data_IF_712625030673
#
_entry.id   IF_712625030673
#
_cell.length_a   1.000
_cell.length_b   1.000
_cell.length_c   1.000
_cell.angle_alpha   90.00
_cell.angle_beta   90.00
_cell.angle_gamma   90.00
#
_symmetry.space_group_name_H-M   'P 1'
#
loop_
_entity.id
_entity.type
_entity.pdbx_description
1 polymer ?
#
# COMPACT_ATOMS: atom_id res chain seq x y z
N UNK A 1 5.72 -0.69 -19.96
CA UNK A 1 7.01 0.23 -19.19
C UNK A 1 7.92 -0.75 -18.51
N UNK A 2 9.08 -0.15 -18.55
CA UNK A 2 9.63 -1.27 -17.28
C UNK A 2 10.23 -1.03 -16.25
N UNK A 3 10.34 -1.79 -14.78
CA UNK A 3 9.97 -1.23 -13.65
C UNK A 3 11.26 -2.41 -12.91
N UNK A 4 12.01 -2.56 -12.40
CA UNK A 4 13.14 -3.52 -11.59
C UNK A 4 13.86 -2.87 -10.49
N UNK A 5 13.60 -3.52 -9.21
CA UNK A 5 14.42 -3.32 -8.47
C UNK A 5 14.60 -4.41 -7.59
N UNK A 6 15.70 -4.06 -6.11
CA UNK A 6 15.92 -5.51 -5.50
C UNK A 6 15.60 -4.60 -3.83
N UNK A 7 15.01 -5.27 -2.87
CA UNK A 7 14.84 -5.45 -1.83
C UNK A 7 15.40 -6.50 -0.66
N UNK A 8 15.44 -6.12 0.32
CA UNK A 8 16.41 -7.17 1.29
C UNK A 8 15.46 -7.58 2.44
N UNK A 9 15.32 -8.48 3.03
CA UNK A 9 14.09 -9.05 4.48
C UNK A 9 14.89 -9.61 4.81
N UNK A 10 15.54 -9.45 6.29
CA UNK A 10 16.18 -9.88 7.35
C UNK A 10 15.45 -11.00 8.17
N UNK A 11 15.18 -12.26 6.86
CA UNK A 11 14.30 -13.10 7.43
C UNK A 11 14.63 -14.34 6.61
N UNK A 12 14.54 -15.77 6.93
CA UNK A 12 15.15 -16.81 6.22
C UNK A 12 14.23 -16.93 4.58
N UNK A 13 14.61 -17.36 3.71
CA UNK A 13 13.68 -17.15 2.20
C UNK A 13 12.89 -18.20 2.39
N UNK A 14 12.63 -19.02 3.33
CA UNK A 14 11.59 -20.25 3.38
C UNK A 14 10.41 -18.76 4.38
N UNK A 15 11.08 -18.70 5.41
CA UNK A 15 9.71 -17.71 5.88
C UNK A 15 9.26 -16.38 5.12
N UNK A 16 10.22 -15.84 4.53
CA UNK A 16 9.57 -15.04 3.17
C UNK A 16 8.89 -15.25 2.35
N UNK A 17 8.97 -16.62 1.45
CA UNK A 17 8.36 -17.04 1.03
C UNK A 17 7.03 -17.47 1.32
N UNK A 18 6.35 -17.72 2.80
CA UNK A 18 5.86 -18.28 3.18
C UNK A 18 4.88 -16.85 3.55
N UNK A 19 5.35 -16.05 4.03
CA UNK A 19 4.43 -14.99 4.26
C UNK A 19 3.99 -14.46 3.15
N UNK A 20 4.62 -13.95 1.70
CA UNK A 20 4.54 -13.58 0.54
C UNK A 20 3.25 -14.13 -0.14
N UNK A 21 3.33 -15.59 0.33
CA UNK A 21 1.87 -16.66 -0.16
C UNK A 21 0.53 -16.25 0.56
N UNK A 22 0.65 -15.86 2.03
CA UNK A 22 -0.04 -15.69 2.80
C UNK A 22 -0.83 -14.91 2.40
N UNK A 23 -2.64 -15.03 1.67
CA UNK A 23 -2.92 -13.48 1.52
C UNK A 23 -3.42 -12.83 2.91
N UNK A 24 -3.31 -13.17 4.19
CA UNK A 24 -3.36 -12.29 5.83
C UNK A 24 -1.93 -11.59 5.26
N UNK A 25 -1.45 -11.59 5.51
CA UNK A 25 0.07 -10.69 5.26
C UNK A 25 0.08 -9.80 4.00
N UNK A 26 -0.59 -10.50 2.90
CA UNK A 26 -0.81 -9.61 1.38
C UNK A 26 -1.99 -8.39 1.72
N UNK A 27 -3.20 -8.75 2.25
CA UNK A 27 -3.81 -7.69 2.14
C UNK A 27 -3.86 -6.85 3.43
N UNK A 28 -2.85 -6.85 4.13
CA UNK A 28 -2.44 -5.83 5.42
C UNK A 28 -1.22 -5.08 4.97
N UNK A 29 -0.18 -5.87 3.83
CA UNK A 29 1.22 -5.48 3.86
C UNK A 29 0.90 -4.23 1.86
N UNK A 30 0.55 -4.77 1.43
CA UNK A 30 0.11 -3.96 0.08
C UNK A 30 -0.31 -2.89 0.39
N UNK A 31 0.39 -2.01 -0.34
CA UNK A 31 -0.36 -0.48 -0.30
C UNK A 31 -1.46 -0.10 -0.50
N UNK A 32 -2.25 0.72 0.23
CA UNK A 32 -3.68 0.72 -0.15
C UNK A 32 -4.71 -0.37 -0.60
N UNK A 33 -4.84 -1.75 0.22
CA UNK A 33 -5.27 -2.98 -0.58
C UNK A 33 -6.20 -2.89 0.91
N UNK A 34 -7.76 -2.96 0.06
CA UNK A 34 -8.95 -2.79 1.15
C UNK A 34 -9.69 -4.14 1.19
N UNK A 35 -9.57 -5.26 0.16
CA UNK A 35 -9.64 -6.33 -0.16
C UNK A 35 -9.42 -7.28 -0.65
N UNK A 36 -8.80 -8.56 -0.36
CA UNK A 36 -8.23 -9.85 -0.78
C UNK A 36 -8.82 -10.72 -0.88
N UNK A 37 -9.21 -11.43 -2.51
CA UNK A 37 -9.92 -12.79 -2.57
C UNK A 37 -8.96 -13.55 -3.18
N UNK A 38 -9.38 -14.55 -2.32
CA UNK A 38 -8.64 -15.85 -3.35
C UNK A 38 -9.68 -17.04 -4.01
N UNK A 39 -9.50 -16.45 -5.44
CA UNK A 39 -10.86 -17.09 -6.55
C UNK A 39 -10.14 -18.67 -6.54
N UNK A 40 -9.15 -19.08 -6.74
CA UNK A 40 -9.22 -20.15 -6.74
C UNK A 40 -7.41 -20.49 -6.62
N UNK A 41 -6.96 -21.78 -6.68
CA UNK A 41 -5.72 -21.82 -6.31
C UNK A 41 -4.49 -20.58 -6.79
N UNK A 42 -3.39 -19.92 -6.35
CA UNK A 42 -2.23 -19.15 -6.78
C UNK A 42 -3.66 -18.03 -7.84
N UNK A 43 -4.44 -17.53 -7.61
CA UNK A 43 -5.30 -16.55 -8.49
C UNK A 43 -6.05 -16.00 -7.13
N UNK A 44 -5.96 -14.38 -7.19
CA UNK A 44 -6.67 -13.62 -6.21
C UNK A 44 -7.55 -12.36 -6.92
N UNK A 45 -8.42 -12.04 -6.16
CA UNK A 45 -8.80 -10.81 -6.97
C UNK A 45 -8.67 -9.50 -5.71
N UNK A 46 -8.54 -8.52 -6.25
CA UNK A 46 -8.59 -7.30 -5.27
C UNK A 46 -9.26 -6.22 -5.50
N UNK A 47 -9.28 -5.27 -4.47
CA UNK A 47 -9.42 -3.88 -4.60
C UNK A 47 -8.00 -3.45 -3.98
N UNK A 48 -8.19 -2.29 -4.14
CA UNK A 48 -6.96 -1.20 -4.15
C UNK A 48 -6.85 -0.07 -4.66
N UNK A 49 -6.83 0.86 -3.47
CA UNK A 49 -7.05 2.49 -3.28
C UNK A 49 -5.38 3.23 -3.70
N UNK A 50 -5.33 3.13 -5.05
CA UNK A 50 -3.85 3.82 -5.28
C UNK A 50 -4.37 5.43 -5.90
N UNK A 51 -2.60 5.92 -5.91
CA UNK A 51 -2.41 7.18 -6.65
C UNK A 51 -1.40 7.37 -7.00
N UNK A 52 -1.33 8.27 -8.40
CA UNK A 52 -0.42 8.77 -9.08
C UNK A 52 -0.35 10.47 -9.05
N UNK A 53 0.43 10.78 -8.58
CA UNK A 53 0.48 12.84 -8.70
C UNK A 53 -0.93 13.06 -7.75
N UNK A 54 -1.62 13.67 -8.40
CA UNK A 54 -2.98 14.20 -8.20
C UNK A 54 -4.06 13.28 -8.79
N UNK A 55 -4.09 12.21 -9.57
CA UNK A 55 -5.07 11.24 -10.14
C UNK A 55 -5.21 9.95 -9.15
N UNK A 56 -6.31 9.65 -7.64
CA UNK A 56 -6.50 9.00 -7.08
C UNK A 56 -7.70 8.14 -7.79
N UNK A 57 -7.83 6.89 -7.52
CA UNK A 57 -8.96 5.79 -7.47
C UNK A 57 -8.85 4.71 -6.83
N UNK A 58 -9.59 3.86 -7.10
CA UNK A 58 -10.07 3.03 -6.48
C UNK A 58 -10.04 1.69 -7.63
N UNK A 59 -9.21 0.71 -7.58
CA UNK A 59 -9.22 -0.09 -9.03
C UNK A 59 -9.27 -1.45 -8.44
N UNK A 60 -10.30 -2.42 -9.00
CA UNK A 60 -10.44 -3.72 -8.84
C UNK A 60 -9.51 -4.58 -9.76
N UNK A 61 -8.85 -5.56 -9.54
CA UNK A 61 -7.89 -6.19 -10.03
C UNK A 61 -7.59 -7.68 -9.60
N UNK A 62 -7.27 -8.49 -10.53
CA UNK A 62 -6.80 -9.87 -10.37
C UNK A 62 -5.26 -10.34 -10.52
N UNK A 63 -4.96 -10.88 -9.85
CA UNK A 63 -3.32 -11.26 -10.06
C UNK A 63 -3.51 -13.23 -9.72
N UNK A 64 -2.48 -13.28 -10.88
CA UNK A 64 -2.36 -14.98 -10.84
C UNK A 64 -0.95 -15.22 -10.88
N UNK A 65 -0.55 -16.29 -9.87
CA UNK A 65 0.97 -16.54 -9.73
C UNK A 65 0.93 -17.92 -10.82
N UNK A 66 2.09 -18.03 -11.50
CA UNK A 66 2.20 -18.66 -12.31
C UNK A 66 3.63 -19.32 -11.92
N UNK A 67 4.30 -19.95 -12.58
CA UNK A 67 5.50 -20.69 -12.26
C UNK A 67 6.56 -20.57 -11.35
N UNK A 68 5.74 -21.08 -10.13
CA UNK A 68 6.30 -21.18 -9.06
C UNK A 68 7.28 -22.23 -8.41
N UNK A 69 8.54 -21.59 -8.44
CA UNK A 69 9.95 -22.28 -7.98
C UNK A 69 10.07 -22.30 -6.57
N UNK A 70 9.79 -23.35 -5.80
CA UNK A 70 9.79 -22.46 -3.96
C UNK A 70 10.99 -22.20 -3.90
N UNK A 71 10.67 -20.92 -2.78
CA UNK A 71 11.83 -21.04 -2.71
C UNK A 71 13.51 -20.06 -3.60
N UNK A 72 12.87 -19.98 -4.50
CA UNK A 72 13.51 -19.63 -5.71
C UNK A 72 12.99 -18.34 -6.58
N UNK A 73 12.01 -18.87 -6.90
CA UNK A 73 10.85 -17.52 -8.03
C UNK A 73 10.00 -18.17 -8.41
N UNK A 74 8.86 -17.00 -8.84
CA UNK A 74 7.70 -16.94 -9.10
C UNK A 74 7.39 -15.78 -10.30
N UNK A 75 6.41 -16.06 -11.39
CA UNK A 75 5.90 -14.80 -12.21
C UNK A 75 4.53 -14.62 -11.38
N UNK A 76 3.98 -13.59 -11.21
CA UNK A 76 2.86 -12.42 -11.16
C UNK A 76 2.59 -12.23 -12.47
N UNK A 77 1.03 -12.62 -13.06
CA UNK A 77 0.23 -11.38 -13.60
C UNK A 77 -0.64 -10.53 -13.20
N UNK A 78 -0.55 -9.58 -13.57
CA UNK A 78 -1.48 -8.60 -12.83
C UNK A 78 -2.35 -7.92 -13.68
N UNK A 79 -3.77 -7.50 -13.43
CA UNK A 79 -4.45 -6.49 -14.08
C UNK A 79 -5.49 -5.88 -12.80
N UNK A 80 -6.06 -4.74 -13.72
CA UNK A 80 -6.30 -3.67 -12.63
C UNK A 80 -7.48 -2.30 -13.65
N UNK A 81 -8.30 -2.73 -13.27
CA UNK A 81 -9.15 -1.58 -14.09
C UNK A 81 -10.06 -0.30 -12.71
N UNK A 82 -10.06 0.93 -13.14
CA UNK A 82 -10.76 1.75 -12.45
C UNK A 82 -10.97 3.38 -12.92
N UNK A 83 -11.84 3.76 -12.37
CA UNK A 83 -12.02 5.54 -12.87
C UNK A 83 -11.03 6.24 -13.43
N UNK A 84 -9.83 5.99 -13.19
CA UNK A 84 -8.77 6.73 -13.48
C UNK A 84 -7.60 5.92 -15.02
N UNK A 85 -8.44 4.37 -14.81
CA UNK A 85 -7.59 3.58 -16.19
C UNK A 85 -7.68 2.38 -15.93
N UNK A 86 -6.28 1.82 -16.56
CA UNK A 86 -6.35 0.26 -16.46
C UNK A 86 -4.58 -0.02 -16.13
N UNK A 87 -4.38 -1.03 -15.56
CA UNK A 87 -2.64 -1.56 -15.40
C UNK A 87 -2.87 -2.74 -15.75
N UNK A 88 -1.84 -3.33 -16.72
CA UNK A 88 -1.46 -4.76 -16.53
C UNK A 88 -0.38 -4.83 -16.56
N UNK A 89 0.27 -6.32 -15.94
CA UNK A 89 1.86 -6.25 -15.16
C UNK A 89 2.08 -7.60 -15.42
N UNK A 90 3.60 -8.18 -15.94
CA UNK A 90 3.99 -8.99 -15.77
C UNK A 90 5.38 -9.16 -15.40
N UNK A 91 5.33 -9.68 -13.67
CA UNK A 91 6.30 -9.11 -13.00
C UNK A 91 7.35 -10.48 -12.43
N UNK A 92 8.38 -10.79 -13.43
CA UNK A 92 9.25 -11.63 -12.83
C UNK A 92 9.76 -11.59 -10.88
N UNK A 93 9.27 -12.22 -10.68
CA UNK A 93 10.24 -12.10 -8.67
C UNK A 93 11.35 -13.41 -8.95
N UNK A 94 12.33 -13.39 -8.13
CA UNK A 94 13.32 -14.57 -7.53
C UNK A 94 13.53 -13.54 -6.52
N UNK A 95 14.37 -14.90 -5.49
CA UNK A 95 14.74 -14.64 -4.14
C UNK A 95 16.09 -15.30 -4.12
N UNK A 96 16.79 -15.22 -3.56
CA UNK A 96 18.44 -15.34 -3.06
C UNK A 96 18.63 -15.29 -1.56
N UNK A 97 19.16 -16.25 -1.14
CA UNK A 97 19.64 -15.80 0.49
C UNK A 97 20.76 -15.71 0.25
N UNK A 98 21.40 -14.53 0.48
CA UNK A 98 22.37 -13.87 0.87
C UNK A 98 23.35 -14.07 1.67
N UNK A 99 23.27 -14.36 3.21
CA UNK A 99 23.62 -14.29 4.41
C UNK A 99 22.63 -14.81 5.15
N UNK A 100 23.17 -15.67 5.93
CA UNK A 100 21.93 -16.89 7.11
C UNK A 100 21.18 -15.44 7.59
N UNK A 101 19.97 -16.00 7.27
CA UNK A 101 18.64 -15.24 7.32
C UNK A 101 18.23 -14.14 6.81
N UNK A 102 19.36 -14.06 6.26
CA UNK A 102 18.62 -12.52 4.79
C UNK A 102 18.57 -12.64 3.65
N UNK A 103 17.50 -12.52 3.24
CA UNK A 103 16.75 -12.92 1.61
C UNK A 103 16.85 -11.84 1.08
N UNK A 104 17.43 -11.50 -0.39
CA UNK A 104 17.19 -10.63 -1.16
C UNK A 104 16.06 -10.86 -2.10
N UNK A 105 15.34 -10.54 -2.63
CA UNK A 105 14.13 -10.02 -3.46
C UNK A 105 14.45 -9.56 -4.75
N UNK A 106 14.87 -9.58 -6.04
CA UNK A 106 14.86 -9.41 -7.19
C UNK A 106 13.66 -9.13 -7.63
N UNK A 107 12.93 -8.26 -8.81
CA UNK A 107 11.74 -8.09 -9.44
C UNK A 107 12.42 -7.51 -10.58
N UNK A 108 11.49 -8.12 -11.68
CA UNK A 108 11.35 -7.01 -13.45
C UNK A 108 10.11 -7.36 -13.46
N UNK A 109 8.96 -6.46 -14.04
CA UNK A 109 7.78 -5.93 -14.22
C UNK A 109 8.14 -5.10 -15.47
N UNK A 110 7.02 -6.02 -16.31
CA UNK A 110 6.45 -4.99 -17.96
C UNK A 110 5.27 -4.79 -17.63
N UNK A 111 5.24 -3.56 -17.88
CA UNK A 111 3.28 -2.73 -17.25
C UNK A 111 3.44 -2.30 -18.40
N UNK A 112 1.72 -2.48 -18.45
CA UNK A 112 1.27 -1.52 -19.81
C UNK A 112 0.46 -0.51 -18.68
N UNK A 113 -0.25 1.03 -18.93
CA UNK A 113 -0.84 1.63 -17.75
C UNK A 113 -1.80 2.03 -18.87
N UNK A 114 -2.48 2.37 -19.04
CA UNK A 114 -3.79 3.07 -19.65
C UNK A 114 -4.92 3.82 -18.96
N UNK A 115 -5.54 5.11 -20.04
CA UNK A 115 -6.51 6.46 -19.23
C UNK A 115 -5.35 7.23 -18.72
N UNK A 116 -6.16 8.19 -17.78
CA UNK A 116 -5.52 9.80 -17.26
C UNK A 116 -4.30 8.93 -16.69
N UNK A 117 -4.52 7.76 -15.76
CA UNK A 117 -2.89 7.47 -14.87
C UNK A 117 -1.89 7.48 -16.25
N UNK A 118 -2.16 6.40 -17.50
CA UNK A 118 -0.99 6.68 -18.60
C UNK A 118 -0.94 7.77 -18.97
N UNK A 119 -1.08 8.61 -19.16
CA UNK A 119 -0.90 10.21 -19.84
C UNK A 119 -0.35 10.82 -18.39
N UNK A 120 0.64 10.28 -17.16
CA UNK A 120 1.08 11.04 -15.93
C UNK A 120 2.68 11.19 -16.87
N UNK A 121 3.05 9.94 -17.51
CA UNK A 121 4.24 10.13 -18.41
C UNK A 121 5.14 8.81 -17.21
N UNK A 122 6.25 8.02 -18.06
CA UNK A 122 6.36 6.97 -18.03
C UNK A 122 7.50 7.11 -16.51
N UNK A 123 8.18 8.61 -16.55
CA UNK A 123 8.94 8.77 -15.03
C UNK A 123 8.66 8.45 -13.92
N UNK A 124 7.52 8.93 -13.74
CA UNK A 124 6.74 9.14 -12.54
C UNK A 124 5.79 8.13 -12.50
N UNK A 125 5.36 7.22 -13.14
CA UNK A 125 4.59 5.90 -13.20
C UNK A 125 5.84 5.05 -12.56
N UNK A 126 7.25 5.10 -13.11
CA UNK A 126 8.44 4.54 -12.38
C UNK A 126 8.80 4.62 -11.07
N UNK A 127 8.25 5.76 -10.79
CA UNK A 127 8.73 6.42 -9.12
C UNK A 127 7.92 5.92 -8.36
N UNK A 128 6.77 6.20 -8.73
CA UNK A 128 5.36 5.64 -7.66
C UNK A 128 5.49 4.11 -7.46
N UNK A 129 5.99 3.47 -8.64
CA UNK A 129 6.04 1.32 -8.65
C UNK A 129 7.13 1.82 -7.90
N UNK A 130 8.24 2.02 -7.82
CA UNK A 130 9.33 2.41 -7.25
C UNK A 130 9.11 1.90 -5.55
N UNK A 131 8.25 3.03 -5.39
CA UNK A 131 8.16 3.62 -3.96
C UNK A 131 7.16 2.57 -3.42
N UNK A 132 6.36 2.26 -4.27
CA UNK A 132 5.33 1.04 -3.29
C UNK A 132 5.64 -0.10 -3.55
N UNK A 133 6.74 -0.88 -4.02
CA UNK A 133 7.63 -2.04 -3.81
C UNK A 133 8.46 -1.71 -2.89
N UNK A 134 9.03 -1.12 -2.85
CA UNK A 134 10.06 -0.36 -0.76
C UNK A 134 9.10 -0.48 0.09
N UNK A 135 7.53 0.36 -0.07
CA UNK A 135 6.50 0.34 1.02
C UNK A 135 6.24 -0.75 1.01
N UNK A 136 5.58 -1.84 0.43
CA UNK A 136 5.25 -3.31 0.32
C UNK A 136 6.49 -4.15 1.24
N UNK A 137 7.94 -4.23 0.96
CA UNK A 137 8.56 -5.07 1.13
C UNK A 137 8.67 -4.81 2.77
N UNK A 138 8.85 -3.34 2.96
CA UNK A 138 9.17 -2.64 4.45
C UNK A 138 7.70 -2.79 5.39
N UNK A 139 6.76 -3.10 4.54
CA UNK A 139 5.52 -3.63 5.47
C UNK A 139 5.59 -5.20 5.89
N UNK A 140 6.13 -5.92 4.60
CA UNK A 140 6.22 -7.46 5.05
C UNK A 140 7.50 -7.66 6.11
N UNK A 141 8.40 -6.65 6.01
CA UNK A 141 9.43 -7.28 7.15
C UNK A 141 9.28 -6.97 8.48
N UNK A 142 8.26 -5.64 8.43
CA UNK A 142 7.39 -5.07 9.75
C UNK A 142 6.67 -6.57 10.29
N UNK A 143 5.68 -6.78 9.16
CA UNK A 143 4.72 -7.72 9.98
C UNK A 143 5.32 -9.22 10.06
N UNK A 144 6.60 -9.52 9.87
CA UNK A 144 7.04 -10.49 10.29
C UNK A 144 7.57 -10.29 11.53
N UNK A 145 8.57 -9.34 11.66
CA UNK A 145 9.06 -8.58 12.85
C UNK A 145 8.13 -8.44 14.29
N UNK A 146 7.10 -8.28 13.86
CA UNK A 146 5.92 -7.66 15.10
C UNK A 146 5.68 -8.90 15.93
N UNK A 147 5.59 -8.44 16.90
CA UNK A 147 4.57 -9.28 18.00
C UNK A 147 3.09 -9.98 17.31
N UNK A 148 2.86 -11.22 17.38
CA UNK A 148 1.75 -11.62 17.02
C UNK A 148 0.43 -10.27 17.18
N UNK A 149 0.27 -9.97 16.50
CA UNK A 149 -0.63 -8.31 16.86
C UNK A 149 -2.24 -9.00 17.63
N UNK A 150 -2.68 -8.15 18.53
CA UNK A 150 -3.91 -7.81 18.89
C UNK A 150 -5.25 -8.71 18.31
N UNK A 151 -5.58 -9.46 18.30
CA UNK A 151 -6.76 -9.93 17.44
C UNK A 151 -7.78 -9.09 17.13
N UNK A 152 -8.12 -8.08 17.13
CA UNK A 152 -8.59 -6.10 16.86
C UNK A 152 -7.99 -5.91 15.54
N UNK A 153 -6.58 -5.76 15.24
CA UNK A 153 -5.51 -5.13 14.33
C UNK A 153 -5.36 -5.97 12.87
N UNK A 154 -6.00 -7.78 13.12
CA UNK A 154 -5.55 -8.65 12.41
C UNK A 154 -6.65 -8.70 11.32
N UNK A 155 -5.93 -8.78 9.80
CA UNK A 155 -7.17 -8.79 8.69
C UNK A 155 -8.16 -10.14 8.94
N UNK A 156 -8.97 -9.80 8.97
CA UNK A 156 -10.50 -10.60 9.08
C UNK A 156 -10.44 -11.01 7.92
N UNK A 157 -10.90 -12.62 7.81
CA UNK A 157 -11.26 -13.54 6.69
C UNK A 157 -13.25 -13.25 6.93
N UNK A 158 -13.65 -12.58 6.13
CA UNK A 158 -14.84 -12.33 6.39
C UNK A 158 -15.78 -13.00 5.55
N UNK A 159 -15.51 -13.93 5.03
CA UNK A 159 -16.38 -15.18 4.44
C UNK A 159 -14.38 -15.67 3.89
N UNK A 160 -15.17 -17.50 3.71
CA UNK A 160 -14.20 -18.20 3.21
C UNK A 160 -13.01 -17.73 1.64
N UNK A 161 -11.93 -17.83 1.99
CA UNK A 161 -11.35 -16.72 1.26
C UNK A 161 -11.32 -15.69 1.02
N UNK A 162 -11.87 -14.03 1.76
CA UNK A 162 -11.82 -13.71 1.63
C UNK A 162 -11.52 -12.55 2.55
N UNK A 163 -9.98 -12.08 2.59
CA UNK A 163 -9.60 -11.17 3.41
C UNK A 163 -10.01 -9.69 3.41
N UNK A 164 -10.33 -9.18 4.62
CA UNK A 164 -10.55 -7.28 4.38
C UNK A 164 -9.27 -7.25 5.28
N UNK A 165 -8.87 -6.09 4.90
CA UNK A 165 -7.52 -5.08 5.63
C UNK A 165 -8.21 -4.66 7.02
N UNK A 166 -7.57 -4.66 7.79
CA UNK A 166 -7.76 -3.52 8.93
C UNK A 166 -7.88 -2.52 8.67
N UNK A 167 -8.87 -1.23 9.86
CA UNK A 167 -8.91 -0.09 9.71
C UNK A 167 -7.34 0.85 9.71
N UNK A 168 -6.83 0.90 8.54
CA UNK A 168 -5.35 1.90 8.99
C UNK A 168 -6.09 2.87 10.38
N UNK A 169 -5.33 3.14 11.18
CA UNK A 169 -5.58 4.71 12.13
C UNK A 169 -4.40 5.57 11.09
N UNK A 170 -4.66 6.09 10.77
CA UNK A 170 -4.16 7.33 10.18
C UNK A 170 -4.68 7.98 8.59
N UNK A 171 -5.63 7.89 8.37
CA UNK A 171 -6.18 8.45 6.64
C UNK A 171 -7.04 9.43 6.76
N UNK A 172 -8.19 9.75 8.35
CA UNK A 172 -9.18 10.54 8.05
C UNK A 172 -8.88 11.31 9.63
N UNK A 173 -8.30 12.59 9.79
CA UNK A 173 -8.20 13.28 10.94
C UNK A 173 -9.85 12.76 11.40
N UNK A 174 -9.34 12.26 12.82
CA UNK A 174 -10.47 12.13 14.02
C UNK A 174 -11.80 13.65 13.81
N UNK A 175 -13.20 13.41 13.94
CA UNK A 175 -13.55 14.05 14.15
C UNK A 175 -13.33 15.19 15.52
N UNK A 176 -12.96 14.41 16.26
CA UNK A 176 -12.10 15.29 17.88
C UNK A 176 -10.62 16.59 17.17
N UNK A 177 -9.49 15.66 16.06
CA UNK A 177 -8.83 16.61 15.74
C UNK A 177 -9.61 17.78 14.56
N UNK A 178 -10.23 17.44 14.01
CA UNK A 178 -11.41 18.64 13.13
C UNK A 178 -11.86 19.32 14.45
N UNK A 179 -12.56 18.95 15.40
CA UNK A 179 -13.41 19.62 16.40
C UNK A 179 -11.82 20.92 17.02
N UNK A 180 -10.68 20.23 17.24
CA UNK A 180 -9.47 20.78 18.04
C UNK A 180 -9.11 21.70 16.96
N UNK A 181 -8.99 21.72 15.70
CA UNK A 181 -8.59 22.74 14.98
C UNK A 181 -9.48 23.79 14.73
N UNK A 182 -11.31 23.81 14.51
CA UNK A 182 -11.99 24.26 14.73
C UNK A 182 -12.05 25.62 15.67
N UNK A 183 -11.98 24.41 17.07
CA UNK A 183 -11.64 25.47 18.59
C UNK A 183 -10.14 26.47 19.15
N UNK A 184 -9.31 25.99 18.25
CA UNK A 184 -8.16 26.65 18.69
C UNK A 184 -8.15 27.41 16.96
N UNK A 185 -8.94 27.46 16.32
CA UNK A 185 -8.89 28.34 15.22
C UNK A 185 -9.84 29.41 15.72
N UNK A 186 -11.00 29.58 16.31
CA UNK A 186 -12.19 30.30 17.11
C UNK A 186 -11.35 31.16 17.88
N UNK A 187 -10.58 30.17 18.71
CA UNK A 187 -10.01 30.96 20.05
C UNK A 187 -8.80 31.87 19.72
N UNK A 188 -7.80 32.15 18.45
CA UNK A 188 -7.65 32.86 17.81
C UNK A 188 -7.98 33.99 16.95
N UNK A 189 -9.31 34.15 16.83
CA UNK A 189 -10.07 34.87 16.11
C UNK A 189 -10.37 35.82 16.96
N UNK A 190 -10.68 35.31 18.44
CA UNK A 190 -11.14 36.07 19.28
C UNK A 190 -10.35 36.36 19.98
N UNK A 191 -9.27 36.28 20.39
CA UNK A 191 -8.12 37.11 20.86
C UNK A 191 -7.63 38.24 19.82
N UNK A 192 -7.36 37.81 18.33
CA UNK A 192 -7.54 38.91 17.58
C UNK A 192 -8.43 40.08 17.45
N UNK A 193 -9.59 39.52 17.76
CA UNK A 193 -11.10 40.96 17.97
C UNK A 193 -10.35 41.35 19.30
N UNK A 194 -10.47 40.86 20.34
CA UNK A 194 -10.22 41.77 21.63
C UNK A 194 -8.56 42.23 21.67
N UNK A 195 -7.83 42.19 21.33
CA UNK A 195 -6.45 42.60 21.14
C UNK A 195 -6.80 44.72 20.25
N UNK A 196 -7.41 43.61 19.17
CA UNK A 196 -8.21 44.54 17.68
C UNK A 196 -8.80 46.34 18.73
N UNK A 197 -9.59 45.86 19.73
CA UNK A 197 -10.45 46.65 20.04
C UNK A 197 -9.98 47.51 21.43
N UNK A 198 -8.69 46.81 22.08
CA UNK A 198 -8.13 47.26 22.84
C UNK A 198 -7.12 48.51 22.49
N UNK A 199 -6.27 48.05 21.23
CA UNK A 199 -5.47 49.40 20.75
C UNK A 199 -6.27 50.19 20.11
N UNK A 200 -7.57 50.21 19.47
CA UNK A 200 -8.34 51.02 19.08
C UNK A 200 -9.01 51.93 19.84
N UNK A 201 -9.46 51.87 21.15
CA UNK A 201 -10.08 52.60 22.03
C UNK A 201 -8.47 53.23 22.93
N UNK A 202 -7.49 53.36 22.71
CA UNK A 202 -6.58 53.76 23.47
C UNK A 202 -5.70 55.29 22.14
N UNK A 203 -6.46 55.62 20.78
CA UNK A 203 -5.72 56.68 20.11
C UNK A 203 -7.20 57.97 20.04
N UNK A 204 -8.02 57.84 21.68
CA UNK A 204 -8.89 59.21 21.57
C UNK A 204 -8.43 59.80 22.95
#
# INVERSE_FOLDING_TARGET
MKVSGTDTIDFPVAAVWDALLDPQVLVSTIPGCERLEETSNNCYAMTVTAGVASIRGTYSGSCTLSDLHRHESLVMNLQGSGAPGTIGATVDVRFEEVEEGVTRISYEADAVVGGMVGGVGQRMSTSVSKRMAKEFFSNVATSMAGPPTPAEDVARETAPGVFTAPPRAGAIGSQDDFLKGIAVGAGLVLLGVAAGTVLAGRRR
#
